data_IF_702488135142
#
_entry.id   IF_702488135142
#
_cell.length_a   1.000
_cell.length_b   1.000
_cell.length_c   1.000
_cell.angle_alpha   90.00
_cell.angle_beta   90.00
_cell.angle_gamma   90.00
#
_symmetry.space_group_name_H-M   'P 1'
#
loop_
_entity.id
_entity.type
_entity.pdbx_description
1 polymer ?
#
# COMPACT_ATOMS: atom_id res chain seq x y z
N UNK A 1 -9.63 -19.25 -10.17
CA UNK A 1 -8.82 -18.20 -9.52
C UNK A 1 -8.38 -18.01 -7.96
N UNK A 2 -7.71 -17.97 -7.53
CA UNK A 2 -7.03 -17.87 -5.95
C UNK A 2 -7.30 -16.30 -5.84
N UNK A 3 -8.56 -15.79 -4.92
CA UNK A 3 -8.28 -14.05 -4.85
C UNK A 3 -8.03 -14.97 -2.89
N UNK A 4 -6.84 -13.99 -2.57
CA UNK A 4 -6.62 -14.41 -0.88
C UNK A 4 -6.12 -12.63 -0.16
N UNK A 5 -6.73 -12.67 1.00
CA UNK A 5 -5.96 -11.48 1.61
C UNK A 5 -4.72 -12.39 3.22
N UNK A 6 -4.00 -11.64 3.09
CA UNK A 6 -2.26 -12.18 3.73
C UNK A 6 -1.96 -11.21 4.70
N UNK A 7 -2.68 -11.24 6.40
CA UNK A 7 -2.28 -10.37 6.96
C UNK A 7 -1.01 -10.22 7.38
N UNK A 8 -0.12 -9.25 7.20
CA UNK A 8 1.07 -8.71 7.91
C UNK A 8 1.52 -8.28 8.79
N UNK A 9 0.42 -7.40 9.68
CA UNK A 9 0.17 -6.92 10.47
C UNK A 9 -1.18 -6.51 11.00
N UNK A 10 -1.18 -6.41 12.29
CA UNK A 10 -2.82 -5.83 12.60
C UNK A 10 -2.91 -5.37 14.35
N UNK A 11 -1.72 -4.70 14.30
CA UNK A 11 -1.96 -4.01 15.59
C UNK A 11 -1.86 -2.83 15.43
N UNK A 12 -2.33 -1.95 16.08
CA UNK A 12 -2.43 0.11 15.99
C UNK A 12 -1.77 0.15 17.19
N UNK A 13 -1.16 2.02 16.72
CA UNK A 13 -0.61 2.48 17.88
C UNK A 13 0.81 2.10 18.26
N UNK A 14 0.63 0.74 18.52
CA UNK A 14 1.91 0.24 19.36
C UNK A 14 2.22 -1.00 19.10
N UNK A 15 3.51 -1.53 19.16
CA UNK A 15 4.31 -2.99 18.86
C UNK A 15 3.71 -3.56 20.24
N UNK A 16 2.91 -4.84 20.01
CA UNK A 16 2.37 -5.47 21.35
C UNK A 16 1.66 -7.00 20.63
N UNK A 17 2.09 -7.82 21.98
CA UNK A 17 2.08 -9.22 21.78
C UNK A 17 2.50 -9.86 20.88
N UNK A 18 3.77 -9.11 20.42
CA UNK A 18 4.38 -10.02 18.48
C UNK A 18 3.81 -9.43 17.95
N UNK A 19 2.73 -8.86 17.56
CA UNK A 19 2.05 -8.36 16.32
C UNK A 19 3.01 -6.95 15.44
N UNK A 20 2.71 -6.78 14.74
CA UNK A 20 2.82 -5.66 13.67
C UNK A 20 2.24 -4.46 13.62
N UNK A 21 2.63 -3.56 12.85
CA UNK A 21 1.51 -2.56 12.75
C UNK A 21 1.00 -2.99 11.50
N UNK A 22 0.14 -2.28 11.12
CA UNK A 22 -1.35 -2.44 10.04
C UNK A 22 -0.62 -2.90 8.87
N UNK A 23 -0.53 -4.15 7.90
CA UNK A 23 -0.41 -4.05 6.66
C UNK A 23 -0.82 -5.40 6.50
N UNK A 24 -1.63 -5.34 5.14
CA UNK A 24 -2.47 -6.48 4.23
C UNK A 24 -1.80 -6.45 2.84
N UNK A 25 -2.06 -8.04 2.60
CA UNK A 25 -1.61 -8.11 0.98
C UNK A 25 -3.13 -8.69 0.48
N UNK A 26 -3.70 -8.18 -0.46
CA UNK A 26 -4.75 -8.58 -1.54
C UNK A 26 -3.70 -9.19 -2.98
N UNK A 27 -4.35 -10.42 -2.90
CA UNK A 27 -3.43 -11.39 -4.12
C UNK A 27 -4.82 -11.77 -4.72
N UNK A 28 -4.89 -11.16 -6.38
CA UNK A 28 -5.54 -12.41 -7.00
C UNK A 28 -4.73 -12.52 -8.39
N UNK A 29 -4.11 -13.62 -8.33
CA UNK A 29 -3.16 -14.50 -8.72
C UNK A 29 -2.25 -13.29 -9.83
N UNK A 30 -2.32 -11.78 -10.70
CA UNK A 30 -1.97 -11.27 -11.43
C UNK A 30 -1.26 -10.46 -10.81
N UNK A 31 -1.91 -9.67 -9.88
CA UNK A 31 -1.86 -8.78 -8.85
C UNK A 31 -1.65 -8.87 -7.44
N UNK A 32 -0.83 -8.25 -7.12
CA UNK A 32 -0.34 -7.92 -5.54
C UNK A 32 -0.57 -6.57 -4.60
N UNK A 33 -1.70 -6.52 -4.25
CA UNK A 33 -1.71 -5.15 -3.52
C UNK A 33 -1.01 -5.05 -2.26
N UNK A 34 -1.16 -3.93 -1.62
CA UNK A 34 -0.33 -3.97 -0.62
C UNK A 34 -1.18 -2.52 0.11
N UNK A 35 -2.20 -2.90 1.34
CA UNK A 35 -2.66 -1.95 2.30
C UNK A 35 -2.47 -1.69 3.37
N UNK A 36 -2.00 -0.21 3.47
CA UNK A 36 -1.43 0.11 4.45
C UNK A 36 0.38 -0.34 4.89
N UNK A 37 0.92 0.29 5.15
CA UNK A 37 2.78 -0.07 5.48
C UNK A 37 2.97 0.40 6.50
N UNK A 38 2.63 0.21 7.97
CA UNK A 38 3.20 0.12 8.95
C UNK A 38 4.48 0.14 9.37
N UNK A 39 5.24 -0.14 10.25
CA UNK A 39 6.18 0.21 10.45
C UNK A 39 6.70 -1.22 10.63
N UNK A 40 8.23 -1.78 10.37
CA UNK A 40 8.31 -3.01 9.82
C UNK A 40 7.63 -4.45 8.89
N UNK A 41 6.91 -3.50 8.11
CA UNK A 41 6.26 -3.96 6.85
C UNK A 41 6.81 -4.99 6.06
N UNK A 42 8.34 -4.58 6.08
CA UNK A 42 9.14 -5.50 5.26
C UNK A 42 9.53 -6.13 5.20
N UNK A 43 9.47 -6.66 6.75
CA UNK A 43 10.75 -7.33 7.73
C UNK A 43 9.12 -8.37 7.80
N UNK A 44 8.07 -8.28 7.51
CA UNK A 44 7.09 -9.23 7.82
C UNK A 44 6.79 -9.71 5.90
N UNK A 45 7.02 -8.90 5.08
CA UNK A 45 7.01 -9.34 4.04
C UNK A 45 8.31 -10.30 3.22
N UNK A 46 9.45 -10.19 4.11
CA UNK A 46 10.80 -11.29 4.27
C UNK A 46 10.50 -12.58 4.97
N UNK A 47 9.68 -12.34 6.08
CA UNK A 47 9.29 -13.56 6.84
C UNK A 47 8.54 -14.43 5.74
N UNK A 48 7.77 -13.68 5.11
CA UNK A 48 6.27 -14.49 4.46
C UNK A 48 6.65 -14.42 3.58
N UNK A 49 7.96 -14.13 3.23
CA UNK A 49 9.07 -14.52 1.24
C UNK A 49 7.52 -13.90 0.41
N UNK A 50 7.11 -13.17 1.16
CA UNK A 50 6.22 -12.18 -0.57
C UNK A 50 7.22 -11.90 -1.28
N UNK A 51 6.94 -12.04 -2.44
CA UNK A 51 7.55 -11.44 -3.71
C UNK A 51 7.45 -9.99 -4.10
N UNK A 52 8.28 -9.16 -3.48
CA UNK A 52 7.56 -7.97 -2.86
C UNK A 52 7.59 -6.95 -4.25
N UNK A 53 8.15 -7.22 -5.34
CA UNK A 53 8.60 -7.21 -6.84
C UNK A 53 7.35 -7.02 -7.94
N UNK A 54 6.09 -7.94 -6.85
CA UNK A 54 5.01 -8.12 -7.84
C UNK A 54 4.16 -7.19 -6.96
N UNK A 55 4.49 -5.88 -5.75
CA UNK A 55 3.62 -5.00 -5.85
C UNK A 55 3.88 -3.91 -6.52
N UNK A 56 3.09 -3.36 -7.28
CA UNK A 56 3.04 -2.26 -8.17
C UNK A 56 1.89 -1.40 -7.48
N UNK A 57 1.25 -1.35 -6.62
CA UNK A 57 -0.06 -0.80 -6.25
C UNK A 57 -0.10 -1.34 -4.46
N UNK A 58 0.20 0.18 -3.91
CA UNK A 58 0.02 0.40 -2.34
C UNK A 58 -0.87 1.45 -2.08
N UNK A 59 -2.26 1.07 -1.07
CA UNK A 59 -3.27 1.68 -0.49
C UNK A 59 -3.07 2.02 0.46
N UNK A 60 -3.33 3.72 1.19
CA UNK A 60 -2.71 3.96 2.70
C UNK A 60 -4.04 4.47 3.17
N UNK A 61 -4.82 4.00 3.86
CA UNK A 61 -5.73 4.29 4.55
C UNK A 61 -5.88 5.66 5.04
N UNK A 62 -4.96 6.25 5.77
CA UNK A 62 -4.78 7.45 6.70
C UNK A 62 -3.16 7.34 7.23
N UNK A 63 -3.51 8.76 7.46
CA UNK A 63 -1.74 9.20 7.73
C UNK A 63 -1.59 9.09 9.26
N UNK A 64 -2.40 8.00 9.93
CA UNK A 64 -1.42 7.45 11.67
C UNK A 64 -0.42 6.79 11.29
N UNK A 65 0.67 7.29 11.91
CA UNK A 65 1.89 6.43 11.97
C UNK A 65 2.40 4.90 11.22
N UNK A 66 1.10 4.19 12.37
CA UNK A 66 0.93 2.80 12.24
C UNK A 66 0.45 2.16 11.02
N UNK A 67 0.01 3.18 10.38
CA UNK A 67 -0.36 3.15 9.08
C UNK A 67 0.81 3.08 7.62
N UNK A 68 1.40 3.78 8.01
CA UNK A 68 2.02 4.77 6.70
C UNK A 68 3.97 4.95 7.07
N UNK A 69 3.98 4.74 8.25
CA UNK A 69 5.78 5.00 8.65
C UNK A 69 6.77 3.94 7.98
N UNK A 70 6.17 2.84 7.67
CA UNK A 70 6.94 1.42 7.31
C UNK A 70 7.13 1.98 5.59
N UNK A 71 5.87 3.00 4.84
CA UNK A 71 6.27 2.76 3.39
C UNK A 71 7.24 3.71 2.80
N UNK A 72 8.35 4.48 3.45
CA UNK A 72 9.51 5.11 3.02
C UNK A 72 10.43 4.23 3.22
N UNK A 73 10.74 3.19 3.94
CA UNK A 73 11.47 2.38 3.76
C UNK A 73 11.45 1.25 3.41
N UNK A 74 10.41 0.99 2.85
CA UNK A 74 9.80 -0.20 1.88
C UNK A 74 10.15 0.17 0.35
N UNK A 75 10.10 2.13 -0.43
CA UNK A 75 10.20 2.81 -1.19
C UNK A 75 11.88 2.19 -1.61
N UNK A 76 12.73 2.41 -0.50
CA UNK A 76 14.33 2.39 -0.62
C UNK A 76 14.09 0.76 -0.84
N UNK A 77 14.06 0.07 -0.30
CA UNK A 77 14.28 -1.47 0.02
C UNK A 77 13.57 -1.98 -1.59
N UNK A 78 12.78 -1.12 -2.64
CA UNK A 78 12.30 -1.66 -3.68
C UNK A 78 13.70 -0.78 -4.62
N UNK A 79 14.00 0.54 -4.32
CA UNK A 79 15.02 0.55 -4.98
C UNK A 79 16.42 0.25 -4.86
N UNK A 80 16.81 0.02 -3.62
CA UNK A 80 17.93 -0.86 -3.34
C UNK A 80 17.80 -2.27 -3.92
N UNK A 81 16.75 -3.22 -4.29
CA UNK A 81 16.67 -4.24 -4.97
C UNK A 81 16.38 -4.48 -6.17
N UNK A 82 16.77 -2.80 -7.08
CA UNK A 82 17.10 -3.23 -8.41
C UNK A 82 15.29 -2.55 -9.20
N UNK A 83 14.55 -2.15 -8.36
CA UNK A 83 13.24 -2.08 -8.76
C UNK A 83 13.27 -1.20 -10.26
N UNK A 84 13.06 -1.60 -11.19
CA UNK A 84 12.89 -0.54 -12.25
C UNK A 84 11.09 -0.05 -12.99
N UNK A 85 10.22 -0.75 -12.54
CA UNK A 85 8.67 -0.61 -13.04
C UNK A 85 8.19 0.34 -11.75
N UNK A 86 7.23 1.45 -12.55
CA UNK A 86 6.96 2.05 -11.61
C UNK A 86 5.84 1.93 -10.63
N UNK A 87 5.64 2.80 -9.62
CA UNK A 87 4.93 2.68 -8.20
C UNK A 87 3.89 3.11 -8.24
N UNK A 88 2.67 2.56 -7.76
CA UNK A 88 1.22 3.44 -7.37
C UNK A 88 1.23 3.71 -6.33
N UNK A 89 0.90 4.69 -6.04
CA UNK A 89 0.70 4.96 -4.21
C UNK A 89 -0.65 5.60 -4.30
N UNK A 90 -1.91 5.18 -3.78
CA UNK A 90 -3.09 5.61 -3.17
C UNK A 90 -2.95 6.39 -1.76
N UNK A 91 -3.47 7.55 -1.51
CA UNK A 91 -3.42 7.89 -0.50
C UNK A 91 -4.12 9.48 0.08
N UNK A 92 -4.51 9.89 0.73
CA UNK A 92 -5.32 11.09 1.49
C UNK A 92 -4.34 12.21 1.27
N UNK A 93 -4.55 13.31 1.46
CA UNK A 93 -3.95 14.41 1.22
C UNK A 93 -2.74 14.61 1.92
N UNK A 94 -1.30 15.30 1.87
CA UNK A 94 0.04 14.57 2.68
C UNK A 94 0.67 13.87 2.53
N UNK A 95 0.30 13.09 1.90
CA UNK A 95 1.59 11.38 1.78
C UNK A 95 2.15 12.05 0.83
N UNK A 96 1.70 12.60 -0.35
CA UNK A 96 2.98 12.84 -1.49
C UNK A 96 4.04 13.55 -1.07
N UNK A 97 3.94 14.81 -0.33
CA UNK A 97 4.57 15.53 0.62
C UNK A 97 5.40 15.30 1.05
N UNK A 98 4.70 14.44 2.64
CA UNK A 98 5.71 13.47 3.11
C UNK A 98 6.92 12.97 2.88
N UNK A 99 6.11 12.15 1.50
CA UNK A 99 7.37 11.30 0.69
C UNK A 99 8.22 12.01 -0.07
N UNK A 100 8.11 12.84 -0.99
CA UNK A 100 8.88 13.97 -1.56
C UNK A 100 9.89 14.56 -0.58
N UNK A 101 9.47 15.35 0.11
CA UNK A 101 10.30 15.79 1.13
C UNK A 101 11.67 15.12 1.84
N UNK A 102 11.43 13.72 2.03
CA UNK A 102 12.14 12.90 2.39
C UNK A 102 13.04 12.83 1.01
N UNK A 103 12.49 12.28 0.04
CA UNK A 103 13.51 12.04 -1.10
C UNK A 103 14.05 13.39 -1.89
N UNK A 104 13.83 14.25 -1.45
CA UNK A 104 14.26 15.54 -1.75
C UNK A 104 15.63 15.93 -0.42
N UNK A 105 15.54 15.80 0.98
CA UNK A 105 16.29 15.99 2.00
C UNK A 105 16.97 14.92 1.75
N UNK A 106 17.24 13.94 1.60
CA UNK A 106 17.67 12.87 1.68
C UNK A 106 18.76 12.05 -0.01
N UNK A 107 18.58 13.07 -0.60
CA UNK A 107 19.25 13.50 -2.13
C UNK A 107 19.12 12.41 -2.76
N UNK A 108 18.13 11.30 -2.21
CA UNK A 108 18.01 10.25 -3.14
C UNK A 108 16.99 10.10 -4.28
N UNK A 109 17.76 9.34 -5.27
CA UNK A 109 16.71 9.25 -6.79
C UNK A 109 16.75 7.91 -6.12
N UNK A 110 15.07 7.42 -7.08
CA UNK A 110 14.79 6.68 -7.20
C UNK A 110 15.61 5.83 -8.49
N UNK A 111 15.24 4.73 -8.87
CA UNK A 111 15.37 3.69 -10.02
C UNK A 111 14.02 3.85 -11.00
N UNK A 112 12.97 4.39 -9.82
CA UNK A 112 11.57 4.01 -10.64
C UNK A 112 10.77 5.51 -10.36
N UNK A 113 9.54 5.04 -10.71
CA UNK A 113 8.46 6.19 -11.08
C UNK A 113 7.66 5.81 -9.68
N UNK A 114 7.52 7.18 -9.00
CA UNK A 114 5.79 7.11 -8.11
C UNK A 114 5.16 7.22 -8.80
N UNK A 115 4.02 7.19 -9.19
CA UNK A 115 2.49 7.88 -9.28
C UNK A 115 2.05 8.15 -8.30
N UNK A 116 1.41 9.23 -7.56
CA UNK A 116 0.70 9.68 -6.42
C UNK A 116 -0.93 9.69 -6.99
N UNK A 117 -1.63 9.23 -6.55
CA UNK A 117 -2.80 8.86 -6.39
C UNK A 117 -3.67 9.67 -5.34
N UNK A 118 -4.36 10.72 -5.57
CA UNK A 118 -4.92 11.25 -4.25
C UNK A 118 -6.22 10.95 -4.27
N UNK A 119 -6.33 10.44 -2.92
CA UNK A 119 -8.09 10.10 -2.25
C UNK A 119 -8.89 10.84 -1.93
N UNK A 120 -9.74 11.60 -2.45
CA UNK A 120 -10.65 12.42 -1.60
C UNK A 120 -11.91 12.26 -1.40
N UNK A 121 -12.69 10.66 -2.30
CA UNK A 121 -14.30 10.47 -2.06
C UNK A 121 -14.23 9.17 -1.80
N UNK A 122 -15.70 8.96 -1.46
CA UNK A 122 -16.73 8.23 -1.22
C UNK A 122 -16.51 6.94 -2.75
N UNK A 123 -16.97 6.08 -2.83
CA UNK A 123 -16.71 5.27 -4.13
C UNK A 123 -15.70 5.84 -5.52
N UNK A 124 -15.02 5.97 -4.74
CA UNK A 124 -13.56 6.55 -5.63
C UNK A 124 -12.90 5.27 -6.42
N UNK A 125 -13.13 5.28 -7.53
CA UNK A 125 -12.66 4.25 -8.34
C UNK A 125 -10.72 4.48 -8.27
N UNK A 126 -10.31 3.88 -8.05
CA UNK A 126 -8.78 3.71 -7.95
C UNK A 126 -7.86 2.92 -8.96
N UNK A 127 -8.44 2.30 -9.24
CA UNK A 127 -7.86 1.03 -9.61
C UNK A 127 -8.77 -0.07 -10.21
N UNK A 128 -8.77 0.15 -11.77
CA UNK A 128 -9.16 -0.71 -12.51
C UNK A 128 -8.07 -1.97 -13.51
N UNK A 129 -8.78 -3.41 -14.12
CA UNK A 129 -8.11 -3.74 -15.22
C UNK A 129 -8.74 -5.07 -15.70
N UNK A 130 -8.87 -5.41 -16.58
CA UNK A 130 -9.41 -6.78 -16.66
C UNK A 130 -10.33 -7.96 -15.61
N UNK A 131 -9.56 -8.27 -14.18
CA UNK A 131 -9.99 -8.60 -13.68
C UNK A 131 -10.63 -8.28 -12.28
N UNK A 132 -10.21 -7.42 -11.98
CA UNK A 132 -10.58 -6.45 -10.81
C UNK A 132 -10.75 -5.04 -10.77
N UNK A 133 -11.89 -4.39 -9.46
CA UNK A 133 -11.67 -2.98 -9.81
C UNK A 133 -11.64 -2.55 -8.10
N UNK A 134 -11.02 -1.62 -7.75
CA UNK A 134 -10.24 -1.28 -6.67
C UNK A 134 -11.13 0.36 -6.49
N UNK A 135 -12.20 0.61 -5.11
CA UNK A 135 -12.76 1.44 -5.05
C UNK A 135 -12.62 1.63 -3.75
N UNK A 136 -12.49 3.25 -2.72
CA UNK A 136 -12.99 3.88 -1.62
C UNK A 136 -14.78 3.48 -0.83
N UNK A 137 -14.23 3.13 -0.06
CA UNK A 137 -15.16 3.50 1.24
C UNK A 137 -14.88 4.84 2.44
N UNK A 138 -15.54 5.79 2.65
CA UNK A 138 -15.20 6.67 3.75
C UNK A 138 -15.56 6.26 4.78
N UNK A 139 -14.05 6.21 6.00
CA UNK A 139 -14.58 5.60 6.97
C UNK A 139 -14.93 6.69 8.18
N UNK A 140 -15.45 6.81 9.09
CA UNK A 140 -15.84 7.50 10.16
C UNK A 140 -14.65 7.34 11.22
N UNK A 141 -13.87 8.26 11.24
CA UNK A 141 -12.16 8.50 12.04
C UNK A 141 -11.88 9.96 11.90
N UNK A 142 -11.34 10.40 12.69
CA UNK A 142 -10.95 11.88 13.70
C UNK A 142 -9.99 12.87 12.22
N UNK A 143 -9.57 12.20 11.14
CA UNK A 143 -9.17 12.45 9.95
C UNK A 143 -9.19 11.83 8.82
N UNK A 144 -9.62 12.46 7.65
CA UNK A 144 -9.50 11.66 6.68
C UNK A 144 -8.79 10.18 6.52
N UNK A 145 -10.05 9.17 6.34
CA UNK A 145 -9.90 7.72 6.50
C UNK A 145 -10.56 6.81 5.46
N UNK A 146 -9.99 6.22 5.03
CA UNK A 146 -10.67 5.41 3.44
C UNK A 146 -10.38 4.24 3.57
N UNK A 147 -11.35 3.15 3.50
CA UNK A 147 -11.42 1.41 3.25
C UNK A 147 -11.08 1.19 1.86
N UNK A 148 -11.16 0.23 1.72
CA UNK A 148 -10.64 -0.14 0.06
C UNK A 148 -11.74 -1.58 -0.34
N UNK A 149 -12.18 -1.29 -1.13
CA UNK A 149 -13.49 -2.76 -1.71
C UNK A 149 -12.29 -3.14 -2.96
N UNK A 150 -12.08 -4.43 -3.01
CA UNK A 150 -11.77 -5.26 -4.18
C UNK A 150 -12.75 -6.17 -4.56
N UNK A 151 -12.94 -5.96 -6.14
CA UNK A 151 -14.22 -6.60 -6.50
C UNK A 151 -13.65 -7.05 -7.57
N UNK A 152 -13.53 -8.67 -7.62
CA UNK A 152 -13.58 -9.29 -8.92
C UNK A 152 -15.00 -9.05 -9.90
N UNK A 153 -14.09 -8.73 -11.80
CA UNK A 153 -15.04 -8.87 -12.82
C UNK A 153 -15.10 -10.59 -12.85
N UNK A 154 -16.80 -10.37 -12.97
CA UNK A 154 -17.10 -11.41 -13.99
C UNK A 154 -16.65 -11.75 -15.32
N UNK A 155 -15.79 -12.61 -15.32
CA UNK A 155 -15.00 -13.05 -16.75
C UNK A 155 -16.71 -13.44 -17.93
N UNK A 156 -16.99 -12.33 -18.54
CA UNK A 156 -18.04 -12.99 -19.60
C UNK A 156 -17.52 -14.11 -20.64
N UNK A 157 -18.45 -15.66 -20.54
CA UNK A 157 -18.10 -16.53 -21.20
C UNK A 157 -18.24 -16.04 -22.59
#
# INVERSE_FOLDING_TARGET
MTFDVKILGCNSASFAFGRHHTAQLVNNNQNLFLIDCGEATQIQMMRHQVRHSRIDHIFISHLHGDHYLGLMGLVFTFHLQGRSEDLHIYGPAGLNDIITIQLQHSESRLNYTIHFHLIEENDQLLFENEDIQVYTVQMNHRIPCYGFVFEEKQRKH
#
